data_IF_174305583448
#
_entry.id   IF_174305583448
#
_cell.length_a   1.000
_cell.length_b   1.000
_cell.length_c   1.000
_cell.angle_alpha   90.00
_cell.angle_beta   90.00
_cell.angle_gamma   90.00
#
_symmetry.space_group_name_H-M   'P 1'
#
loop_
_entity.id
_entity.type
_entity.pdbx_description
1 polymer ?
#
# COMPACT_ATOMS: atom_id res chain seq x y z
N UNK A 1 16.92 -6.26 -10.94
CA UNK A 1 18.00 -7.52 -11.10
C UNK A 1 17.92 -8.63 -10.41
N UNK A 2 17.95 -8.11 -8.81
CA UNK A 2 18.76 -9.40 -7.70
C UNK A 2 17.26 -10.52 -7.67
N UNK A 3 16.06 -9.83 -7.67
CA UNK A 3 14.84 -10.87 -7.44
C UNK A 3 14.64 -11.65 -8.54
N UNK A 4 14.72 -11.17 -9.92
CA UNK A 4 14.66 -12.02 -11.19
C UNK A 4 15.54 -12.72 -11.32
N UNK A 5 16.66 -13.06 -10.98
CA UNK A 5 17.57 -14.23 -11.13
C UNK A 5 17.09 -15.03 -10.37
N UNK A 6 16.19 -14.96 -9.06
CA UNK A 6 15.81 -16.45 -8.65
C UNK A 6 13.85 -16.27 -8.84
N UNK A 7 13.56 -16.33 -10.22
CA UNK A 7 12.25 -16.48 -10.60
C UNK A 7 11.11 -17.40 -10.19
N UNK A 8 11.72 -18.59 -9.61
CA UNK A 8 11.19 -19.77 -9.17
C UNK A 8 10.76 -19.70 -7.46
N UNK A 9 11.52 -18.51 -6.91
CA UNK A 9 11.20 -18.12 -5.12
C UNK A 9 10.63 -17.25 -5.43
N UNK A 10 10.59 -16.58 -6.44
CA UNK A 10 9.57 -15.33 -6.26
C UNK A 10 8.28 -16.38 -6.73
N UNK A 11 7.85 -17.06 -7.25
CA UNK A 11 6.25 -17.67 -7.44
C UNK A 11 5.87 -18.25 -6.19
N UNK A 12 6.69 -18.53 -5.05
CA UNK A 12 6.55 -19.53 -4.08
C UNK A 12 6.41 -18.91 -2.60
N UNK A 13 7.35 -17.70 -2.49
CA UNK A 13 7.69 -17.25 -1.03
C UNK A 13 7.07 -15.76 -1.15
N UNK A 14 5.49 -15.28 -0.26
CA UNK A 14 5.06 -14.29 -0.34
C UNK A 14 6.23 -13.19 0.48
N UNK A 15 7.50 -13.60 0.97
CA UNK A 15 7.81 -12.48 1.50
C UNK A 15 8.52 -11.84 0.47
N UNK A 16 9.25 -12.73 -0.33
CA UNK A 16 9.96 -12.45 -1.41
C UNK A 16 8.69 -11.58 -2.45
N UNK A 17 7.48 -11.91 -2.70
CA UNK A 17 6.62 -10.92 -3.04
C UNK A 17 6.33 -9.88 -2.41
N UNK A 18 6.02 -9.84 -1.10
CA UNK A 18 5.46 -8.34 -0.21
C UNK A 18 7.27 -7.29 -0.68
N UNK A 19 8.54 -7.73 -0.54
CA UNK A 19 9.54 -6.72 -0.98
C UNK A 19 9.60 -6.30 -2.48
N UNK A 20 8.93 -7.24 -3.48
CA UNK A 20 9.09 -7.18 -4.86
C UNK A 20 7.91 -6.26 -5.18
N UNK A 21 6.51 -6.59 -4.41
CA UNK A 21 5.53 -5.53 -4.52
C UNK A 21 5.76 -3.79 -3.81
N UNK A 22 6.96 -3.91 -2.93
CA UNK A 22 7.17 -2.54 -2.84
C UNK A 22 8.10 -2.14 -3.57
N UNK A 23 9.30 -2.80 -4.05
CA UNK A 23 10.00 -1.89 -5.36
C UNK A 23 8.92 -1.49 -6.66
N UNK A 24 7.86 -2.53 -6.90
CA UNK A 24 6.93 -1.53 -7.68
C UNK A 24 6.24 -0.34 -7.05
N UNK A 25 5.58 -0.22 -5.99
CA UNK A 25 5.11 0.43 -5.60
C UNK A 25 5.81 2.12 -5.22
N UNK A 26 7.37 1.85 -4.72
CA UNK A 26 8.70 2.55 -4.77
C UNK A 26 8.98 3.38 -6.29
N UNK A 27 8.54 2.45 -6.74
CA UNK A 27 8.99 3.12 -8.25
C UNK A 27 7.16 4.16 -8.70
N UNK A 28 6.37 3.58 -8.54
CA UNK A 28 5.09 4.02 -8.89
C UNK A 28 5.27 5.65 -8.24
N UNK A 29 5.58 5.45 -6.82
CA UNK A 29 5.56 6.86 -6.03
C UNK A 29 6.62 7.97 -6.53
N UNK A 30 7.70 7.29 -6.53
CA UNK A 30 8.86 7.82 -6.98
C UNK A 30 9.19 8.58 -8.73
N UNK A 31 7.83 7.76 -9.43
CA UNK A 31 7.57 8.19 -11.06
C UNK A 31 6.64 9.15 -11.03
N UNK A 32 5.40 9.48 -9.79
CA UNK A 32 4.35 10.31 -9.92
C UNK A 32 5.09 11.63 -8.62
N UNK A 33 5.70 11.48 -7.62
CA UNK A 33 6.18 12.59 -7.07
C UNK A 33 7.01 13.85 -7.96
N UNK A 34 7.82 13.03 -9.03
CA UNK A 34 8.10 14.30 -10.15
C UNK A 34 7.15 14.80 -11.18
N UNK A 35 5.92 13.98 -11.14
CA UNK A 35 5.10 14.80 -11.86
C UNK A 35 4.36 15.47 -11.26
N UNK A 36 4.17 15.41 -9.85
CA UNK A 36 3.71 16.17 -8.71
C UNK A 36 4.41 17.72 -8.52
N UNK A 37 5.82 17.61 -8.73
CA UNK A 37 6.77 18.55 -8.47
C UNK A 37 6.85 19.56 -10.21
N UNK A 38 5.87 18.78 -11.16
CA UNK A 38 5.74 19.70 -12.37
C UNK A 38 4.75 20.61 -12.36
N UNK A 39 4.77 22.40 -12.34
CA UNK A 39 4.16 23.14 -11.80
C UNK A 39 2.46 23.52 -12.53
N UNK A 40 2.62 22.58 -14.01
CA UNK A 40 1.61 22.85 -14.79
C UNK A 40 0.58 21.04 -14.46
N UNK A 41 1.36 20.31 -13.39
CA UNK A 41 0.66 19.44 -12.88
C UNK A 41 0.03 19.62 -11.67
N UNK A 42 0.99 20.35 -11.15
CA UNK A 42 0.47 20.60 -9.48
C UNK A 42 -0.14 21.56 -9.15
N UNK A 43 -0.66 22.45 -10.15
CA UNK A 43 -1.99 23.13 -10.27
C UNK A 43 -3.26 22.41 -10.64
N UNK A 44 -3.20 21.51 -10.67
CA UNK A 44 -4.34 20.50 -10.47
C UNK A 44 -4.40 19.68 -9.35
N UNK A 45 -2.70 19.15 -8.74
CA UNK A 45 -2.84 18.10 -8.10
C UNK A 45 -2.80 18.91 -6.38
N UNK A 46 -2.27 20.03 -6.21
CA UNK A 46 -2.02 20.58 -5.45
C UNK A 46 -3.34 21.18 -4.55
N UNK A 47 -3.43 20.61 -3.31
CA UNK A 47 -4.75 20.94 -2.28
C UNK A 47 -5.82 19.89 -2.46
N UNK A 48 -5.43 18.90 -3.43
CA UNK A 48 -6.34 17.71 -3.23
C UNK A 48 -6.28 16.29 -2.94
N UNK A 49 -6.67 15.23 -3.09
CA UNK A 49 -7.10 14.16 -2.49
C UNK A 49 -5.80 13.30 -3.09
N UNK A 50 -5.15 13.96 -4.35
CA UNK A 50 -4.09 13.23 -5.01
C UNK A 50 -3.28 13.26 -4.57
N UNK A 51 -2.85 14.21 -3.73
CA UNK A 51 -1.27 14.42 -2.95
C UNK A 51 -1.63 13.19 -1.56
N UNK A 52 -2.87 13.26 -0.80
CA UNK A 52 -2.75 11.70 -0.25
C UNK A 52 -2.35 10.69 -0.66
N UNK A 53 -3.24 10.42 -2.17
CA UNK A 53 -3.46 9.07 -3.01
C UNK A 53 -1.27 8.99 -3.06
N UNK A 54 -1.02 10.12 -3.71
CA UNK A 54 0.90 9.43 -4.28
C UNK A 54 1.74 9.06 -2.31
N UNK A 55 1.12 9.59 -1.24
CA UNK A 55 1.31 10.04 0.22
C UNK A 55 1.04 8.00 0.63
N UNK A 56 -0.35 8.08 0.21
CA UNK A 56 -0.23 6.70 1.09
C UNK A 56 0.25 5.38 -0.02
N UNK A 57 0.77 5.55 -1.52
CA UNK A 57 0.96 4.86 -2.41
C UNK A 57 2.01 4.40 -2.32
N UNK A 58 3.44 5.12 -1.59
CA UNK A 58 4.56 5.13 -1.07
C UNK A 58 4.22 4.87 0.30
N UNK A 59 3.73 5.44 1.66
CA UNK A 59 3.45 5.14 2.70
C UNK A 59 3.15 3.41 2.58
N UNK A 60 1.80 2.94 2.64
CA UNK A 60 1.23 1.92 2.56
C UNK A 60 2.14 0.78 1.29
N UNK A 61 2.30 0.84 0.34
CA UNK A 61 2.71 0.13 -1.15
C UNK A 61 4.19 -0.05 -0.88
N UNK A 62 5.28 1.15 -0.41
CA UNK A 62 6.60 1.27 -0.44
C UNK A 62 6.62 1.04 1.07
N UNK A 63 6.79 1.74 1.84
CA UNK A 63 7.43 1.59 3.54
C UNK A 63 6.79 0.16 4.14
N UNK A 64 5.19 -0.12 4.16
CA UNK A 64 4.50 -0.95 4.84
C UNK A 64 4.79 -2.21 3.90
N UNK A 65 4.73 -2.44 2.98
CA UNK A 65 5.22 -3.54 2.33
C UNK A 65 6.76 -4.52 3.03
N UNK A 66 7.65 -3.01 2.49
CA UNK A 66 9.07 -3.53 2.85
C UNK A 66 8.99 -3.62 4.95
N UNK A 67 8.30 -3.15 5.46
CA UNK A 67 8.21 -3.28 6.75
C UNK A 67 7.31 -4.64 7.37
N UNK A 68 6.44 -5.08 6.28
CA UNK A 68 6.08 -6.51 6.54
C UNK A 68 7.11 -7.20 6.34
N UNK A 69 7.83 -7.51 5.12
CA UNK A 69 8.62 -8.19 4.49
C UNK A 69 9.36 -8.21 5.48
N UNK A 70 10.17 -7.34 6.00
CA UNK A 70 11.42 -7.32 7.22
C UNK A 70 10.41 -8.25 8.31
N UNK A 71 9.45 -8.23 9.18
CA UNK A 71 9.04 -8.69 10.11
C UNK A 71 8.82 -9.95 9.70
N UNK A 72 8.40 -10.83 8.87
CA UNK A 72 8.22 -11.86 8.19
C UNK A 72 9.42 -12.59 8.27
N UNK A 73 10.48 -11.97 7.91
CA UNK A 73 11.48 -12.54 7.69
C UNK A 73 12.57 -12.55 9.27
N UNK A 74 12.31 -11.64 9.56
CA UNK A 74 13.34 -11.34 11.28
C UNK A 74 12.46 -12.21 11.90
N UNK A 75 11.52 -11.81 12.54
CA UNK A 75 11.17 -12.10 13.87
C UNK A 75 11.27 -14.12 14.13
N UNK A 76 10.60 -14.70 13.06
CA UNK A 76 11.13 -15.94 13.31
C UNK A 76 12.19 -16.31 13.40
N UNK A 77 13.31 -16.02 13.18
CA UNK A 77 14.71 -16.10 13.54
C UNK A 77 15.60 -15.37 14.36
N UNK A 78 15.01 -14.81 14.71
CA UNK A 78 15.20 -14.07 16.13
C UNK A 78 14.61 -14.93 17.64
N UNK A 79 14.31 -15.68 17.93
CA UNK A 79 13.02 -16.30 18.20
C UNK A 79 13.37 -18.11 18.08
N UNK A 80 14.22 -18.49 16.80
CA UNK A 80 15.29 -19.53 16.24
C UNK A 80 14.17 -20.64 16.10
N UNK A 81 12.78 -19.83 15.14
CA UNK A 81 12.31 -20.71 14.71
C UNK A 81 12.59 -21.17 12.89
N UNK A 82 12.11 -21.88 12.37
CA UNK A 82 12.54 -22.42 10.96
C UNK A 82 11.52 -21.83 10.17
N UNK A 83 10.78 -22.12 10.48
CA UNK A 83 9.29 -21.33 9.84
C UNK A 83 8.44 -20.58 10.39
N UNK A 84 7.47 -19.88 9.88
CA UNK A 84 6.63 -19.04 10.53
C UNK A 84 4.91 -19.71 10.37
N UNK A 85 4.01 -19.54 11.51
CA UNK A 85 2.95 -20.57 11.67
C UNK A 85 2.71 -21.12 11.19
N UNK A 86 1.82 -19.94 9.71
CA UNK A 86 0.95 -20.38 8.94
C UNK A 86 1.47 -19.60 7.69
N UNK A 87 2.01 -19.91 6.31
CA UNK A 87 2.15 -19.70 5.22
C UNK A 87 0.74 -19.26 4.74
N UNK A 88 -0.50 -19.99 4.96
CA UNK A 88 -1.61 -19.07 4.52
C UNK A 88 -2.12 -17.83 4.83
N UNK A 89 -1.64 -17.64 5.84
CA UNK A 89 -2.05 -16.48 6.80
C UNK A 89 -1.51 -14.93 6.25
N UNK A 90 -0.78 -15.86 5.36
CA UNK A 90 0.67 -14.69 4.91
C UNK A 90 0.35 -14.51 3.43
N UNK A 91 -0.31 -15.14 2.85
CA UNK A 91 -1.28 -15.41 1.84
C UNK A 91 -2.14 -14.26 1.30
N UNK A 92 -3.13 -14.41 2.62
CA UNK A 92 -4.15 -13.44 2.65
C UNK A 92 -3.93 -12.19 3.03
N UNK A 93 -2.72 -12.47 4.17
CA UNK A 93 -2.26 -11.04 4.55
C UNK A 93 -1.78 -10.10 3.23
N UNK A 94 -0.76 -10.61 2.04
CA UNK A 94 -0.75 -10.37 0.83
C UNK A 94 -1.48 -10.04 -0.27
N UNK A 95 -2.63 -10.25 -0.23
CA UNK A 95 -3.76 -10.40 -1.44
C UNK A 95 -4.72 -9.12 -0.51
N UNK A 96 -4.86 -8.83 0.85
CA UNK A 96 -5.25 -7.90 1.48
C UNK A 96 -5.00 -6.37 1.16
N UNK A 97 -3.74 -6.65 1.76
CA UNK A 97 -2.60 -5.70 1.42
C UNK A 97 -2.86 -4.87 0.35
N UNK A 98 -2.26 -5.41 -1.03
CA UNK A 98 -2.81 -5.13 -2.26
C UNK A 98 -4.20 -4.26 -2.53
N UNK A 99 -5.31 -5.46 -2.22
CA UNK A 99 -6.59 -4.95 -2.27
C UNK A 99 -6.52 -3.75 -1.50
N UNK A 100 -5.96 -3.55 -0.83
CA UNK A 100 -6.74 -1.98 0.41
C UNK A 100 -5.46 -1.30 -0.21
N UNK A 101 -4.23 -1.18 -0.77
CA UNK A 101 -3.49 -0.03 -1.65
C UNK A 101 -4.06 0.19 -2.85
N UNK A 102 -4.57 -0.83 -3.54
CA UNK A 102 -5.18 -0.60 -4.60
C UNK A 102 -6.46 0.29 -4.57
N UNK A 103 -7.54 -0.33 -3.82
CA UNK A 103 -8.67 0.80 -3.38
C UNK A 103 -8.22 2.02 -3.34
N UNK A 104 -7.38 2.83 -2.26
CA UNK A 104 -6.98 3.47 -1.94
C UNK A 104 -6.35 4.71 -2.70
N UNK A 105 -5.54 3.99 -3.42
CA UNK A 105 -4.99 4.86 -4.61
C UNK A 105 -5.52 5.37 -6.02
N UNK A 106 -6.55 4.01 -5.97
CA UNK A 106 -7.42 4.48 -7.57
C UNK A 106 -8.65 5.29 -6.03
N UNK A 107 -9.12 5.16 -5.32
CA UNK A 107 -9.99 6.09 -4.70
C UNK A 107 -9.41 7.50 -5.02
N UNK A 108 -8.21 7.89 -4.32
CA UNK A 108 -7.91 9.10 -4.27
C UNK A 108 -7.17 9.61 -5.71
N UNK A 109 -7.20 9.01 -6.66
CA UNK A 109 -6.77 9.09 -7.95
C UNK A 109 -8.00 9.87 -8.34
N UNK A 110 -8.99 9.25 -8.60
CA UNK A 110 -10.70 9.85 -9.12
C UNK A 110 -10.66 11.17 -7.89
N UNK A 111 -11.19 10.81 -7.02
CA UNK A 111 -10.97 12.27 -6.05
C UNK A 111 -10.15 13.23 -6.70
N UNK A 112 -9.15 13.27 -6.42
CA UNK A 112 -7.68 14.50 -6.34
C UNK A 112 -8.38 15.10 -8.20
N UNK A 113 -8.03 13.95 -8.88
CA UNK A 113 -8.55 14.63 -10.59
C UNK A 113 -9.50 14.81 -10.27
N UNK A 114 -10.95 14.76 -9.76
CA UNK A 114 -12.27 15.34 -10.27
C UNK A 114 -12.59 16.72 -9.23
N UNK A 115 -11.73 16.58 -8.52
CA UNK A 115 -11.88 17.88 -7.20
C UNK A 115 -11.07 19.06 -7.68
N UNK A 116 -9.81 19.08 -8.80
CA UNK A 116 -8.67 19.66 -9.44
C UNK A 116 -9.76 20.12 -10.37
N UNK A 117 -10.12 19.17 -10.92
CA UNK A 117 -10.84 19.73 -12.42
C UNK A 117 -11.95 20.43 -11.98
N UNK A 118 -13.34 19.80 -10.79
CA UNK A 118 -14.25 21.31 -10.48
C UNK A 118 -14.05 22.12 -9.96
N UNK A 119 -12.35 22.40 -9.15
CA UNK A 119 -11.95 23.96 -8.96
C UNK A 119 -11.14 24.53 -10.13
N UNK A 120 -10.86 24.33 -11.07
CA UNK A 120 -10.18 25.05 -12.07
C UNK A 120 -11.58 25.12 -13.23
N UNK A 121 -12.53 24.57 -13.42
CA UNK A 121 -13.80 24.86 -14.50
C UNK A 121 -14.11 26.69 -14.08
N UNK A 122 -14.38 26.87 -15.72
CA UNK A 122 -15.06 28.20 -15.85
C UNK A 122 -15.93 27.97 -16.65
N UNK A 123 -16.61 28.70 -16.81
CA UNK A 123 -17.88 28.88 -17.49
C UNK A 123 -17.05 29.83 -19.01
N UNK A 124 -17.65 30.34 -19.87
CA UNK A 124 -17.28 31.54 -21.52
C UNK A 124 -17.07 32.68 -20.55
N UNK A 125 -17.95 33.01 -19.85
CA UNK A 125 -17.93 34.45 -19.08
C UNK A 125 -17.00 34.27 -18.25
N UNK A 126 -15.67 33.00 -17.60
CA UNK A 126 -14.69 33.56 -16.73
C UNK A 126 -15.19 32.81 -14.92
N UNK A 127 -16.81 33.02 -15.58
CA UNK A 127 -16.72 32.54 -13.33
C UNK A 127 -16.94 30.75 -13.29
N UNK A 128 -16.50 30.41 -12.41
CA UNK A 128 -16.40 29.16 -11.84
C UNK A 128 -17.63 28.44 -11.86
N UNK A 129 -18.06 27.03 -12.51
CA UNK A 129 -18.75 26.44 -12.63
C UNK A 129 -19.47 25.64 -11.62
N UNK A 130 -18.35 25.27 -10.81
CA UNK A 130 -18.92 24.49 -9.48
C UNK A 130 -18.70 25.00 -8.33
N UNK A 131 -19.21 25.30 -7.11
CA UNK A 131 -19.70 24.99 -5.77
C UNK A 131 -18.11 24.86 -5.07
N UNK A 132 -17.81 25.09 -4.16
CA UNK A 132 -16.59 24.66 -3.52
C UNK A 132 -17.40 23.39 -2.74
N UNK A 133 -19.10 23.49 -1.92
CA UNK A 133 -19.68 22.51 -1.70
C UNK A 133 -19.67 21.17 -2.78
N UNK A 134 -20.29 21.53 -3.94
CA UNK A 134 -20.43 20.27 -5.07
C UNK A 134 -19.32 19.24 -5.33
N UNK A 135 -17.88 19.86 -4.86
CA UNK A 135 -16.61 19.85 -4.91
C UNK A 135 -16.39 18.47 -4.02
N UNK A 136 -17.21 18.98 -3.10
CA UNK A 136 -17.13 17.91 -1.07
C UNK A 136 -18.12 17.21 -1.36
N UNK A 137 -19.17 17.14 -1.98
CA UNK A 137 -20.40 16.21 -2.39
C UNK A 137 -19.66 15.56 -3.61
N UNK A 138 -18.98 15.63 -4.62
CA UNK A 138 -18.42 14.64 -4.81
C UNK A 138 -16.97 13.36 -4.81
N UNK A 139 -16.51 14.10 -3.79
CA UNK A 139 -15.27 13.81 -2.82
C UNK A 139 -15.60 12.44 -2.23
N UNK A 140 -16.74 12.95 -1.77
CA UNK A 140 -17.51 11.87 -0.33
C UNK A 140 -17.48 10.18 -0.70
N UNK A 141 -17.94 9.59 -2.00
CA UNK A 141 -17.80 8.61 -2.08
C UNK A 141 -16.73 7.87 -1.80
N UNK A 142 -15.52 8.69 -2.28
CA UNK A 142 -14.44 8.45 -2.45
C UNK A 142 -13.45 8.32 -1.40
N UNK A 143 -13.94 9.06 -0.51
CA UNK A 143 -13.51 9.18 0.60
C UNK A 143 -13.73 7.59 1.95
N UNK A 144 -15.13 7.42 1.72
CA UNK A 144 -15.66 6.18 1.84
C UNK A 144 -14.48 4.95 1.26
N UNK A 145 -14.40 4.70 -0.03
CA UNK A 145 -13.66 3.55 -0.39
C UNK A 145 -12.71 3.78 0.15
N UNK A 146 -11.45 4.89 0.40
CA UNK A 146 -10.31 5.44 0.78
C UNK A 146 -9.91 4.62 2.82
N UNK A 147 -11.51 4.71 3.08
CA UNK A 147 -11.52 3.99 4.76
C UNK A 147 -11.32 2.86 4.47
N UNK A 148 -12.49 2.01 3.51
CA UNK A 148 -12.71 0.66 3.31
C UNK A 148 -11.01 -0.03 2.82
N UNK A 149 -10.52 0.69 1.87
CA UNK A 149 -9.24 0.21 1.00
C UNK A 149 -8.25 -0.09 2.74
N UNK A 150 -8.48 1.03 3.20
CA UNK A 150 -7.10 1.36 4.56
C UNK A 150 -7.64 0.14 5.89
N UNK A 151 -9.20 0.07 5.89
CA UNK A 151 -9.32 -1.24 6.69
C UNK A 151 -8.63 -2.58 6.40
N UNK A 152 -8.78 -3.06 4.74
CA UNK A 152 -8.56 -3.72 4.42
C UNK A 152 -6.85 -4.04 5.05
N UNK A 153 -5.94 -2.75 4.69
CA UNK A 153 -4.44 -3.27 5.02
C UNK A 153 -4.57 -3.10 6.48
N UNK A 154 -5.24 -3.01 7.16
CA UNK A 154 -5.19 -2.85 8.90
C UNK A 154 -5.34 -4.50 9.33
N UNK A 155 -6.71 -4.46 8.59
CA UNK A 155 -7.07 -6.77 8.76
C UNK A 155 -5.63 -7.10 8.33
N UNK A 156 -5.27 -6.82 7.29
CA UNK A 156 -3.57 -7.87 6.63
C UNK A 156 -2.98 -7.38 8.32
N UNK A 157 -2.34 -6.41 8.73
CA UNK A 157 -1.66 -6.25 10.06
C UNK A 157 -2.34 -7.13 10.76
N UNK A 158 -3.17 -7.25 11.57
CA UNK A 158 -3.87 -7.98 12.65
C UNK A 158 -3.83 -9.62 12.04
N UNK A 159 -3.32 -10.07 11.05
CA UNK A 159 -3.38 -11.22 10.43
C UNK A 159 -1.96 -11.85 10.79
N UNK A 160 -1.06 -10.59 10.53
CA UNK A 160 0.42 -10.45 10.76
C UNK A 160 0.46 -10.60 12.19
N UNK A 161 0.29 -9.99 12.94
CA UNK A 161 0.47 -9.82 14.15
C UNK A 161 -0.29 -11.15 14.92
N UNK A 162 -1.07 -11.90 14.54
CA UNK A 162 -2.00 -13.21 14.79
C UNK A 162 -0.75 -14.08 14.42
N UNK A 163 -0.55 -14.13 13.39
CA UNK A 163 1.04 -15.26 12.77
C UNK A 163 2.24 -15.35 13.49
N UNK A 164 3.05 -14.01 13.96
CA UNK A 164 4.10 -13.79 14.43
C UNK A 164 3.94 -13.92 15.92
N UNK A 165 2.57 -13.82 16.50
CA UNK A 165 2.61 -14.29 17.95
C UNK A 165 2.38 -15.92 18.01
N UNK A 166 1.38 -16.39 17.09
CA UNK A 166 1.49 -17.89 17.30
C UNK A 166 2.93 -18.23 16.56
N UNK A 167 3.65 -17.89 15.69
CA UNK A 167 5.38 -18.46 15.89
C UNK A 167 6.10 -18.25 16.81
N UNK A 168 6.28 -17.07 17.10
CA UNK A 168 6.56 -17.12 18.43
C UNK A 168 6.55 -17.68 19.77
N UNK A 169 5.03 -18.30 19.70
CA UNK A 169 4.84 -19.06 21.36
C UNK A 169 4.76 -20.24 20.73
N UNK A 170 4.71 -20.68 19.11
CA UNK A 170 5.11 -22.14 19.34
C UNK A 170 6.21 -23.08 19.92
N UNK A 171 6.18 -24.26 20.16
CA UNK A 171 7.36 -25.10 20.90
C UNK A 171 8.66 -24.85 19.27
N UNK A 172 9.65 -24.61 20.17
CA UNK A 172 10.86 -24.64 19.43
C UNK A 172 11.06 -26.01 18.92
N UNK A 173 10.98 -26.61 17.25
CA UNK A 173 11.66 -27.65 17.26
C UNK A 173 12.78 -27.48 17.58
N UNK A 174 13.72 -28.17 18.47
CA UNK A 174 14.91 -27.65 18.40
C UNK A 174 15.78 -28.33 17.56
N UNK A 175 16.55 -27.79 16.92
CA UNK A 175 16.96 -28.35 15.75
C UNK A 175 18.25 -29.30 16.48
N UNK A 176 18.56 -30.44 16.93
CA UNK A 176 19.31 -31.03 17.58
C UNK A 176 20.53 -30.64 16.30
N UNK A 177 21.65 -29.72 16.80
CA UNK A 177 22.83 -30.02 16.39
C UNK A 177 23.17 -31.16 16.71
N UNK A 178 23.23 -31.86 15.41
CA UNK A 178 24.46 -32.69 14.97
C UNK A 178 25.52 -32.66 15.53
N UNK A 179 26.26 -33.16 16.29
CA UNK A 179 27.89 -32.62 16.78
C UNK A 179 28.37 -33.80 16.20
#
# INVERSE_FOLDING_TARGET
>A
MTLLQNKEKLKSDYICLFFFSAILYYCLATFEGPLLAIRWFNMLAHNTEWVIGHVHSGALGWVGMSGIAVFYYFIPRLWNKTELWSKRLIKWHFWLAHAGVAIYAIALWVAGIGEGYMWLTQNENGELVYSFIEAMNFKAPWLFLRFFGGALFVLGLFLMAFNLYKTVRSPSMLVAKEA
#
